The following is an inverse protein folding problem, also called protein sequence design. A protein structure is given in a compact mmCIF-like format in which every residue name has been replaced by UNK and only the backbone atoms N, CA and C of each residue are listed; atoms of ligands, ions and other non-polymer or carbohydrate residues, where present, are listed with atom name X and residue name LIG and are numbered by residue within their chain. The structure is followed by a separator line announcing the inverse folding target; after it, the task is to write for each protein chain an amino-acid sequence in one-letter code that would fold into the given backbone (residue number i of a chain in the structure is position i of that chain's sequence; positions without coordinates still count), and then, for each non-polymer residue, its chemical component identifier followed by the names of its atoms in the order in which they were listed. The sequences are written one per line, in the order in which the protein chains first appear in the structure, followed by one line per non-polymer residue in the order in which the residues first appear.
data_IF_848074223366
#
_entry.id   IF_848074223366
#
_cell.length_a   1.000
_cell.length_b   1.000
_cell.length_c   1.000
_cell.angle_alpha   90.00
_cell.angle_beta   90.00
_cell.angle_gamma   90.00
#
_symmetry.space_group_name_H-M   'P 1'
#
loop_
_entity.id
_entity.type
_entity.pdbx_description
1 polymer ?
#
# COMPACT_ATOMS: atom_id res chain seq x y z
N UNK A 1 -7.48 -15.14 -20.78
CA UNK A 1 -8.37 -15.65 -21.98
C UNK A 1 -8.20 -14.52 -23.27
N UNK A 2 -8.79 -15.06 -24.78
CA UNK A 2 -8.54 -14.39 -25.74
C UNK A 2 -9.96 -13.27 -25.98
N UNK A 3 -11.28 -13.08 -25.25
CA UNK A 3 -11.82 -12.14 -24.68
C UNK A 3 -11.05 -11.50 -23.92
N UNK A 4 -9.71 -11.02 -23.57
CA UNK A 4 -9.62 -10.41 -22.54
C UNK A 4 -9.57 -10.16 -21.10
N UNK A 5 -10.57 -11.28 -20.64
CA UNK A 5 -10.99 -11.93 -19.44
C UNK A 5 -9.88 -12.81 -19.13
N UNK A 6 -9.61 -12.88 -17.64
CA UNK A 6 -9.12 -13.79 -16.72
C UNK A 6 -10.09 -15.02 -16.14
N UNK A 7 -9.66 -16.26 -15.92
CA UNK A 7 -11.05 -17.19 -15.59
C UNK A 7 -10.39 -18.72 -15.47
N UNK A 8 -11.22 -19.48 -15.31
CA UNK A 8 -10.57 -21.03 -15.19
C UNK A 8 -10.52 -21.47 -16.48
N UNK A 9 -9.19 -22.22 -16.40
CA UNK A 9 -9.17 -23.23 -17.51
C UNK A 9 -10.06 -23.71 -18.01
N UNK A 10 -11.07 -24.30 -17.88
CA UNK A 10 -12.34 -25.18 -18.08
C UNK A 10 -13.34 -23.93 -18.46
N UNK A 11 -13.28 -23.32 -18.67
CA UNK A 11 -14.70 -22.05 -18.91
C UNK A 11 -13.97 -21.39 -19.93
N UNK A 12 -15.19 -21.07 -21.16
CA UNK A 12 -14.57 -20.37 -22.40
C UNK A 12 -14.92 -18.67 -21.89
N UNK A 13 -15.54 -18.44 -21.19
CA UNK A 13 -15.99 -16.86 -20.31
C UNK A 13 -15.01 -16.63 -19.36
N UNK A 14 -14.34 -15.56 -19.37
CA UNK A 14 -13.65 -14.94 -18.28
C UNK A 14 -14.59 -14.64 -16.82
N UNK A 15 -14.03 -14.47 -15.47
CA UNK A 15 -14.75 -14.03 -14.37
C UNK A 15 -14.26 -12.88 -13.74
N UNK A 16 -15.12 -12.04 -13.42
CA UNK A 16 -14.65 -10.54 -12.87
C UNK A 16 -13.76 -11.09 -11.81
N UNK A 17 -14.29 -12.01 -10.78
CA UNK A 17 -12.88 -11.95 -9.57
C UNK A 17 -11.27 -12.25 -9.84
N UNK A 18 -11.33 -13.06 -10.84
CA UNK A 18 -9.85 -13.28 -11.12
C UNK A 18 -9.48 -11.99 -12.10
N UNK A 19 -10.32 -11.75 -13.27
CA UNK A 19 -9.85 -10.19 -13.94
C UNK A 19 -9.54 -9.17 -12.67
N UNK A 20 -10.26 -8.71 -11.72
CA UNK A 20 -9.71 -7.70 -11.25
C UNK A 20 -8.47 -8.28 -10.17
N UNK A 21 -8.54 -9.58 -9.99
CA UNK A 21 -6.42 -9.63 -9.48
C UNK A 21 -5.54 -9.50 -10.53
N UNK A 22 -5.99 -10.01 -11.47
CA UNK A 22 -5.05 -9.93 -12.96
C UNK A 22 -4.40 -8.17 -13.23
N UNK A 23 -5.75 -7.48 -12.88
CA UNK A 23 -5.45 -6.37 -12.89
C UNK A 23 -4.30 -5.22 -11.90
N UNK A 24 -5.08 -6.27 -10.55
CA UNK A 24 -4.47 -5.84 -9.56
C UNK A 24 -2.56 -5.86 -9.67
N UNK A 25 -2.20 -7.48 -9.97
CA UNK A 25 -1.02 -8.04 -10.55
C UNK A 25 -0.37 -7.11 -11.51
N UNK A 26 -0.81 -6.63 -12.75
CA UNK A 26 -0.34 -5.88 -13.83
C UNK A 26 0.42 -4.61 -13.03
N UNK A 27 -0.78 -4.08 -12.04
CA UNK A 27 -0.63 -2.63 -11.69
C UNK A 27 1.13 -2.35 -10.62
N UNK A 28 0.66 -3.66 -9.71
CA UNK A 28 2.13 -3.98 -8.44
C UNK A 28 3.13 -4.89 -9.72
N UNK A 29 2.73 -5.03 -10.95
CA UNK A 29 4.57 -4.88 -12.01
C UNK A 29 4.71 -3.74 -12.78
N UNK A 30 3.82 -3.20 -13.20
CA UNK A 30 3.53 -1.74 -13.51
C UNK A 30 4.52 -1.08 -12.31
N UNK A 31 4.01 -0.70 -11.04
CA UNK A 31 4.44 0.06 -10.14
C UNK A 31 5.94 -0.23 -10.06
N UNK A 32 6.72 -1.44 -10.58
CA UNK A 32 8.10 -1.47 -10.31
C UNK A 32 8.79 -1.63 -11.61
N UNK A 33 8.20 -1.00 -12.85
CA UNK A 33 8.66 -0.94 -13.91
C UNK A 33 8.94 -2.01 -14.81
N UNK A 34 8.03 -3.23 -14.63
CA UNK A 34 7.70 -4.16 -15.22
C UNK A 34 6.13 -4.47 -15.97
N UNK A 35 5.89 -3.40 -16.67
CA UNK A 35 4.38 -3.67 -17.14
C UNK A 35 4.09 -4.47 -18.02
N UNK A 36 2.76 -5.04 -17.95
CA UNK A 36 2.60 -5.82 -19.12
C UNK A 36 2.44 -4.47 -20.43
N UNK A 37 1.87 -4.90 -21.59
CA UNK A 37 1.66 -4.71 -22.32
C UNK A 37 0.25 -3.23 -22.42
N UNK A 38 0.36 -2.14 -23.32
CA UNK A 38 -0.88 -2.07 -23.22
C UNK A 38 -2.12 -2.38 -23.78
N UNK A 39 -2.03 -3.52 -25.10
CA UNK A 39 -2.79 -4.10 -25.62
C UNK A 39 -3.35 -5.22 -24.60
N UNK A 40 -2.32 -5.67 -23.69
CA UNK A 40 -3.13 -6.39 -22.42
C UNK A 40 -3.88 -5.94 -21.34
N UNK A 41 -3.71 -4.54 -21.32
CA UNK A 41 -4.34 -3.64 -20.49
C UNK A 41 -6.12 -3.31 -21.16
N UNK A 42 -5.83 -2.77 -22.32
CA UNK A 42 -6.83 -2.83 -22.87
C UNK A 42 -7.62 -3.61 -23.66
N UNK A 43 -7.23 -4.86 -23.43
CA UNK A 43 -7.83 -6.06 -23.62
C UNK A 43 -8.83 -6.30 -22.43
N UNK A 44 -7.74 -6.44 -21.22
CA UNK A 44 -8.92 -6.41 -19.71
C UNK A 44 -9.74 -5.73 -19.54
N UNK A 45 -9.54 -4.18 -19.51
CA UNK A 45 -10.31 -2.77 -19.50
C UNK A 45 -11.51 -3.28 -20.43
N UNK A 46 -11.23 -3.38 -21.96
CA UNK A 46 -12.60 -3.71 -23.08
C UNK A 46 -13.68 -5.00 -22.38
N UNK A 47 -12.50 -5.48 -21.83
CA UNK A 47 -13.69 -7.05 -21.49
C UNK A 47 -14.15 -6.80 -20.20
N UNK A 48 -13.94 -5.64 -19.34
CA UNK A 48 -14.90 -5.50 -17.94
C UNK A 48 -15.83 -4.56 -18.19
N UNK A 49 -15.79 -3.50 -19.43
CA UNK A 49 -16.71 -2.79 -19.75
C UNK A 49 -17.38 -3.20 -20.72
N UNK A 50 -17.32 -4.33 -21.06
CA UNK A 50 -18.43 -5.23 -22.13
C UNK A 50 -19.26 -5.97 -21.41
N UNK A 51 -18.42 -6.64 -20.33
CA UNK A 51 -19.28 -7.28 -19.45
C UNK A 51 -20.38 -7.10 -17.88
N UNK A 52 -20.17 -5.44 -18.37
CA UNK A 52 -20.79 -4.70 -17.24
C UNK A 52 -22.39 -4.95 -18.09
N UNK A 53 -23.37 -5.02 -16.91
CA UNK A 53 -24.82 -4.96 -17.36
C UNK A 53 -25.07 -3.63 -17.03
N UNK A 54 -26.44 -3.21 -17.97
CA UNK A 54 -26.91 -1.83 -18.28
C UNK A 54 -27.17 -1.34 -16.89
N UNK A 55 -28.18 -1.98 -16.11
CA UNK A 55 -27.76 -1.35 -14.43
C UNK A 55 -26.52 -0.69 -14.13
N UNK A 56 -25.78 -1.35 -14.13
CA UNK A 56 -24.10 -0.81 -13.69
C UNK A 56 -23.21 -2.07 -12.83
N UNK A 57 -23.90 -3.17 -12.28
CA UNK A 57 -23.05 -4.33 -11.83
C UNK A 57 -22.60 -5.27 -12.65
N UNK A 58 -22.08 -6.48 -11.85
CA UNK A 58 -21.13 -7.55 -12.35
C UNK A 58 -21.66 -8.75 -12.25
N UNK A 59 -21.65 -9.55 -13.23
CA UNK A 59 -21.74 -11.07 -12.51
C UNK A 59 -20.56 -11.22 -12.42
N UNK A 60 -20.44 -13.27 -11.51
CA UNK A 60 -19.00 -13.56 -12.02
C UNK A 60 -18.90 -14.06 -12.85
N UNK A 61 -19.54 -14.71 -14.00
CA UNK A 61 -18.80 -15.15 -15.10
C UNK A 61 -19.53 -13.83 -16.02
N UNK A 62 -18.70 -13.47 -16.83
CA UNK A 62 -18.86 -12.31 -17.87
C UNK A 62 -19.47 -13.14 -19.18
N UNK A 63 -20.53 -12.36 -19.80
CA UNK A 63 -20.87 -12.75 -21.04
C UNK A 63 -20.51 -11.22 -21.99
N UNK A 64 -20.28 -11.41 -22.69
CA UNK A 64 -20.43 -10.33 -24.14
C UNK A 64 -21.43 -10.67 -25.36
N UNK A 65 -21.99 -9.37 -25.45
CA UNK A 65 -23.32 -10.00 -26.64
C UNK A 65 -22.49 -9.76 -28.25
N UNK A 66 -23.07 -10.60 -28.54
CA UNK A 66 -22.31 -10.87 -29.99
C UNK A 66 -21.80 -9.31 -31.23
N UNK A 67 -22.85 -8.08 -30.53
CA UNK A 67 -23.06 -6.76 -30.90
C UNK A 67 -22.15 -5.94 -30.54
N UNK A 68 -21.59 -6.69 -28.88
CA UNK A 68 -21.04 -5.74 -28.27
C UNK A 68 -21.76 -4.57 -27.06
N UNK A 69 -23.22 -4.60 -26.94
CA UNK A 69 -23.96 -4.21 -26.04
C UNK A 69 -23.93 -4.64 -24.74
N UNK A 70 -24.43 -3.92 -23.95
CA UNK A 70 -24.56 -4.56 -22.33
C UNK A 70 -25.61 -5.26 -22.50
N UNK A 71 -25.72 -6.25 -22.04
CA UNK A 71 -26.48 -7.15 -21.39
C UNK A 71 -26.49 -7.53 -20.20
N UNK A 72 -28.00 -8.17 -19.69
CA UNK A 72 -28.26 -8.86 -18.18
C UNK A 72 -27.39 -9.91 -17.96
N UNK A 73 -26.30 -9.96 -16.82
CA UNK A 73 -25.43 -10.38 -16.34
C UNK A 73 -26.09 -11.40 -15.12
N UNK A 74 -25.65 -12.53 -14.90
CA UNK A 74 -26.28 -14.02 -14.08
C UNK A 74 -25.39 -13.81 -13.01
N UNK A 75 -26.68 -13.65 -11.46
CA UNK A 75 -26.58 -12.92 -10.63
C UNK A 75 -25.07 -11.95 -10.10
N UNK A 76 -25.66 -10.71 -10.50
CA UNK A 76 -25.16 -9.64 -9.86
C UNK A 76 -24.87 -9.53 -8.67
N UNK A 77 -23.62 -8.97 -8.32
CA UNK A 77 -23.42 -8.31 -6.58
C UNK A 77 -22.70 -7.18 -6.23
N UNK A 78 -22.93 -6.77 -5.18
CA UNK A 78 -22.04 -5.87 -4.07
C UNK A 78 -20.38 -6.79 -4.37
N UNK A 79 -20.45 -7.46 -4.35
CA UNK A 79 -19.07 -7.92 -4.43
C UNK A 79 -18.12 -8.17 -6.12
N UNK A 80 -19.64 -8.21 -6.66
CA UNK A 80 -18.85 -8.19 -8.14
C UNK A 80 -18.83 -7.15 -8.80
N UNK A 81 -19.44 -6.35 -8.15
CA UNK A 81 -19.35 -4.66 -8.65
C UNK A 81 -18.03 -3.80 -8.05
N UNK A 82 -17.98 -3.99 -6.65
CA UNK A 82 -16.65 -3.65 -6.29
C UNK A 82 -15.50 -4.64 -6.84
N UNK A 83 -15.00 -5.90 -7.13
CA UNK A 83 -14.32 -6.30 -8.29
C UNK A 83 -14.07 -5.72 -9.95
N UNK A 84 -15.60 -5.63 -10.32
CA UNK A 84 -15.42 -5.09 -11.51
C UNK A 84 -14.82 -3.48 -11.91
N UNK A 85 -15.66 -2.60 -10.31
CA UNK A 85 -15.14 -1.24 -10.49
C UNK A 85 -13.89 -1.12 -10.17
N UNK A 86 -13.20 -1.79 -9.16
CA UNK A 86 -11.77 -2.03 -8.36
C UNK A 86 -10.87 -2.10 -9.89
N UNK A 87 -11.51 -3.19 -10.76
CA UNK A 87 -10.32 -3.88 -12.20
C UNK A 87 -10.60 -2.82 -12.62
N UNK A 88 -11.83 -1.98 -12.99
CA UNK A 88 -12.07 -0.70 -14.77
C UNK A 88 -11.44 -0.01 -14.25
N UNK A 89 -11.04 0.62 -12.36
CA UNK A 89 -10.47 2.24 -12.08
C UNK A 89 -9.00 1.54 -11.98
N UNK A 90 -8.32 0.53 -12.11
CA UNK A 90 -6.61 0.33 -11.87
C UNK A 90 -6.70 0.20 -13.77
N UNK A 91 -7.36 -0.41 -14.30
CA UNK A 91 -6.92 -0.92 -15.86
C UNK A 91 -6.90 0.69 -16.38
N UNK A 92 -7.66 1.34 -15.97
CA UNK A 92 -8.02 2.65 -16.77
C UNK A 92 -6.96 3.58 -16.23
N UNK A 93 -6.50 3.46 -14.98
CA UNK A 93 -5.29 4.20 -14.69
C UNK A 93 -3.74 4.31 -14.86
N UNK A 94 -4.00 2.58 -15.27
CA UNK A 94 -2.59 2.17 -16.14
C UNK A 94 -2.58 2.77 -17.30
N UNK A 95 -3.81 2.57 -18.77
CA UNK A 95 -3.76 2.98 -19.77
C UNK A 95 -3.75 4.61 -19.83
N UNK A 96 -3.96 5.83 -18.79
CA UNK A 96 -3.83 7.06 -19.10
C UNK A 96 -5.13 7.12 -18.78
N UNK A 97 -6.46 7.54 -19.08
CA UNK A 97 -7.34 7.71 -18.97
C UNK A 97 -7.92 7.87 -17.72
N UNK A 98 -7.78 7.52 -16.84
CA UNK A 98 -7.89 7.45 -14.95
C UNK A 98 -6.68 8.51 -14.58
N UNK A 99 -6.82 9.55 -14.22
CA UNK A 99 -6.04 10.04 -13.36
C UNK A 99 -6.20 11.55 -12.31
N UNK A 100 -5.65 11.26 -11.76
CA UNK A 100 -5.96 12.21 -10.02
C UNK A 100 -6.54 13.18 -10.41
N UNK A 101 -7.73 13.71 -10.05
CA UNK A 101 -8.76 14.77 -10.42
C UNK A 101 -9.11 15.15 -11.95
N UNK A 102 -9.06 13.88 -12.84
CA UNK A 102 -9.94 13.59 -13.98
C UNK A 102 -11.46 13.78 -13.94
N UNK A 103 -11.83 13.37 -12.98
CA UNK A 103 -13.55 13.68 -12.71
C UNK A 103 -14.10 14.35 -11.85
N UNK A 104 -13.27 15.59 -12.12
CA UNK A 104 -13.86 16.75 -10.82
C UNK A 104 -14.73 17.85 -12.04
N UNK A 105 -15.97 17.93 -11.88
CA UNK A 105 -17.09 19.33 -12.50
C UNK A 105 -16.96 20.44 -11.39
N UNK A 106 -16.27 20.35 -10.06
CA UNK A 106 -16.20 21.14 -9.10
C UNK A 106 -14.97 21.61 -8.94
N UNK A 107 -14.86 23.21 -9.17
CA UNK A 107 -13.85 24.14 -9.13
C UNK A 107 -13.02 23.93 -7.72
N UNK A 108 -11.87 23.67 -7.68
CA UNK A 108 -11.41 23.19 -6.24
C UNK A 108 -11.05 24.65 -5.57
N UNK A 109 -11.07 25.06 -4.38
CA UNK A 109 -11.19 26.00 -3.66
C UNK A 109 -9.53 26.46 -4.37
N UNK A 110 -9.54 27.68 -4.96
CA UNK A 110 -7.93 28.59 -4.63
C UNK A 110 -7.60 27.89 -3.68
N UNK A 111 -6.64 27.14 -2.99
CA UNK A 111 -5.54 27.10 -1.78
C UNK A 111 -5.59 28.50 -2.02
N UNK A 112 -5.29 28.93 -0.88
CA UNK A 112 -4.30 30.49 -0.90
C UNK A 112 -2.97 29.80 -0.64
N UNK A 113 -2.35 29.60 -1.95
CA UNK A 113 -0.92 28.99 -1.66
C UNK A 113 0.31 30.62 -1.51
N UNK A 114 0.84 30.89 -1.06
CA UNK A 114 1.67 31.97 -1.21
C UNK A 114 2.26 32.21 -2.58
N UNK A 115 2.48 33.20 -3.39
CA UNK A 115 2.57 33.64 -4.51
C UNK A 115 4.15 33.14 -5.11
N UNK A 116 4.88 32.96 -4.25
CA UNK A 116 6.34 32.50 -4.46
C UNK A 116 6.35 31.20 -4.55
N UNK A 117 5.29 30.02 -4.51
CA UNK A 117 4.77 28.69 -4.42
C UNK A 117 4.40 28.18 -6.02
N UNK A 118 5.78 27.61 -6.32
CA UNK A 118 5.38 27.20 -7.63
C UNK A 118 4.68 25.65 -7.46
N UNK A 119 3.76 25.45 -7.91
CA UNK A 119 3.60 23.67 -8.46
C UNK A 119 4.70 23.05 -8.58
N UNK A 120 4.86 22.33 -8.07
CA UNK A 120 6.12 21.52 -8.65
C UNK A 120 5.41 20.31 -9.35
N UNK A 121 5.74 20.34 -10.78
CA UNK A 121 5.43 19.02 -11.17
C UNK A 121 5.75 17.93 -10.49
N UNK A 122 4.92 17.03 -9.96
CA UNK A 122 5.26 15.63 -9.54
C UNK A 122 5.23 15.03 -10.48
N UNK A 123 6.67 14.45 -10.53
CA UNK A 123 7.21 13.20 -11.23
C UNK A 123 6.40 12.22 -10.62
N UNK A 124 4.96 11.95 -11.06
CA UNK A 124 4.92 10.60 -11.24
C UNK A 124 5.45 9.51 -11.88
N UNK A 125 6.09 8.86 -10.56
CA UNK A 125 7.38 7.86 -11.09
C UNK A 125 6.69 6.72 -11.73
N UNK A 126 5.91 6.88 -12.53
CA UNK A 126 5.83 6.08 -13.49
C UNK A 126 4.83 6.51 -14.82
N UNK A 127 5.26 6.94 -15.87
CA UNK A 127 4.19 7.51 -16.52
C UNK A 127 3.05 6.30 -17.03
N UNK A 128 1.66 6.84 -17.04
CA UNK A 128 1.05 5.79 -18.07
C UNK A 128 1.60 5.16 -19.20
N UNK A 129 0.85 3.65 -19.60
CA UNK A 129 1.78 3.67 -20.23
C UNK A 129 1.31 4.04 -21.43
N UNK A 130 0.31 4.50 -22.04
CA UNK A 130 -0.19 5.49 -22.77
C UNK A 130 -0.57 4.68 -24.48
N UNK A 131 -1.29 4.99 -25.36
CA UNK A 131 -1.74 4.27 -26.61
C UNK A 131 -2.91 3.58 -26.46
N UNK A 132 -3.69 3.84 -25.26
CA UNK A 132 -5.32 2.97 -25.65
C UNK A 132 -5.74 3.47 -26.13
N UNK A 133 -6.47 2.33 -26.66
CA UNK A 133 -7.76 2.57 -27.89
C UNK A 133 -9.50 2.46 -27.26
N UNK A 134 -9.10 2.42 -26.05
CA UNK A 134 -10.76 2.58 -25.43
C UNK A 134 -10.89 4.16 -25.23
N UNK A 135 -12.34 4.19 -25.39
CA UNK A 135 -12.82 5.14 -25.58
C UNK A 135 -13.19 5.96 -24.48
N UNK A 136 -12.96 6.92 -23.91
CA UNK A 136 -12.77 7.74 -22.17
C UNK A 136 -14.54 7.83 -21.85
N UNK A 137 -14.88 7.86 -22.86
CA UNK A 137 -16.26 7.70 -22.34
C UNK A 137 -17.35 6.88 -22.59
N UNK A 138 -16.71 5.76 -23.13
CA UNK A 138 -17.16 4.24 -22.66
C UNK A 138 -16.78 4.17 -21.05
N UNK A 139 -15.94 4.35 -20.28
CA UNK A 139 -15.26 4.38 -19.50
C UNK A 139 -15.67 5.64 -18.19
N UNK A 140 -16.04 6.37 -18.63
CA UNK A 140 -16.71 7.69 -17.70
C UNK A 140 -18.52 6.65 -17.77
N UNK A 141 -18.85 6.19 -18.18
CA UNK A 141 -20.15 5.98 -18.50
C UNK A 141 -20.07 4.29 -17.67
N UNK A 142 -19.45 3.62 -17.90
CA UNK A 142 -19.49 2.20 -16.84
C UNK A 142 -19.15 2.65 -15.43
N UNK A 143 -18.47 3.70 -14.84
CA UNK A 143 -17.87 4.11 -13.89
C UNK A 143 -19.65 4.60 -13.10
N UNK A 144 -19.81 5.71 -14.00
CA UNK A 144 -21.23 6.37 -13.64
C UNK A 144 -22.29 5.31 -13.29
N UNK A 145 -22.61 3.83 -13.54
CA UNK A 145 -23.84 3.38 -13.86
C UNK A 145 -22.80 2.45 -12.74
N UNK A 146 -21.73 2.04 -12.78
CA UNK A 146 -21.73 1.15 -11.27
C UNK A 146 -21.75 1.93 -9.87
N UNK A 147 -21.28 3.60 -10.18
CA UNK A 147 -21.58 4.12 -9.04
C UNK A 147 -23.07 4.15 -8.02
N UNK A 148 -24.20 4.24 -9.68
CA UNK A 148 -25.55 4.31 -9.48
C UNK A 148 -25.99 3.05 -8.42
N UNK A 149 -25.68 2.09 -8.69
CA UNK A 149 -25.39 0.58 -9.01
C UNK A 149 -25.29 0.72 -7.46
N UNK A 150 -24.14 1.13 -6.77
CA UNK A 150 -23.22 1.00 -5.83
C UNK A 150 -24.12 1.93 -4.10
N UNK A 151 -24.84 3.39 -5.10
CA UNK A 151 -25.71 4.36 -4.27
C UNK A 151 -26.93 3.79 -3.56
N UNK A 152 -27.38 2.73 -4.59
CA UNK A 152 -28.78 2.03 -4.25
C UNK A 152 -28.90 0.72 -3.43
N UNK A 153 -27.18 0.23 -3.99
CA UNK A 153 -27.44 -1.33 -3.39
C UNK A 153 -26.81 -1.55 -1.78
N UNK A 154 -25.79 -0.82 -1.41
CA UNK A 154 -24.59 -0.30 -0.59
C UNK A 154 -25.51 -0.37 0.98
N UNK A 155 -24.77 -1.17 1.56
CA UNK A 155 -25.82 -1.45 2.98
C UNK A 155 -25.53 -2.46 3.67
N UNK A 156 -25.32 -2.09 5.09
CA UNK A 156 -24.98 -3.32 6.13
C UNK A 156 -25.64 -4.97 5.98
N UNK A 157 -26.87 -4.73 5.99
CA UNK A 157 -27.68 -5.93 5.42
C UNK A 157 -26.93 -6.61 3.90
N UNK A 158 -26.23 -5.68 3.04
CA UNK A 158 -25.86 -6.55 1.75
C UNK A 158 -24.61 -6.93 2.13
N UNK A 159 -23.51 -6.59 2.94
CA UNK A 159 -22.29 -7.02 3.47
C UNK A 159 -23.08 -8.63 4.30
N UNK A 160 -23.68 -8.14 5.27
CA UNK A 160 -24.45 -9.52 5.56
C UNK A 160 -25.23 -10.67 5.13
N UNK A 161 -25.95 -10.36 3.77
CA UNK A 161 -25.90 -10.98 2.61
C UNK A 161 -25.06 -12.52 2.14
N UNK A 162 -23.68 -11.39 2.17
CA UNK A 162 -22.73 -11.93 1.58
C UNK A 162 -21.88 -12.76 2.89
N UNK A 163 -21.98 -12.90 4.00
CA UNK A 163 -21.19 -13.18 5.15
C UNK A 163 -20.25 -14.80 5.46
N UNK A 164 -20.48 -15.50 4.12
CA UNK A 164 -19.58 -16.24 3.91
C UNK A 164 -18.23 -16.11 2.78
N UNK A 165 -18.67 -14.80 2.39
CA UNK A 165 -17.50 -14.35 1.88
C UNK A 165 -17.00 -12.43 2.24
N UNK A 166 -17.77 -11.99 3.22
CA UNK A 166 -18.05 -11.06 3.36
C UNK A 166 -15.99 -10.11 3.49
N UNK A 167 -15.49 -11.18 4.02
CA UNK A 167 -14.03 -10.68 4.02
C UNK A 167 -13.75 -10.12 2.90
N UNK A 168 -13.89 -10.96 1.82
CA UNK A 168 -13.10 -11.14 0.59
C UNK A 168 -14.00 -10.05 -0.34
N UNK A 169 -15.23 -9.26 -0.02
CA UNK A 169 -16.04 -8.13 -0.84
C UNK A 169 -15.55 -6.99 -0.36
N UNK A 170 -15.20 -6.85 1.40
CA UNK A 170 -14.38 -5.78 1.80
C UNK A 170 -13.35 -5.48 1.36
N UNK A 171 -12.46 -6.35 0.85
CA UNK A 171 -11.15 -5.95 0.74
C UNK A 171 -11.22 -5.77 -0.89
N UNK A 172 -12.75 -5.90 -1.70
CA UNK A 172 -12.48 -5.80 -2.79
C UNK A 172 -12.84 -4.16 -2.85
N UNK A 173 -14.09 -4.03 -2.28
CA UNK A 173 -14.88 -2.56 -1.85
C UNK A 173 -13.91 -1.56 -1.10
N UNK A 174 -12.59 -2.13 -0.60
CA UNK A 174 -11.49 -1.17 -0.51
C UNK A 174 -10.62 -0.53 -1.27
N UNK A 175 -10.34 -1.61 -2.41
CA UNK A 175 -9.25 -1.06 -3.40
C UNK A 175 -10.80 -0.20 -4.30
N UNK A 176 -11.68 -0.71 -4.90
CA UNK A 176 -12.46 -0.10 -5.48
C UNK A 176 -12.65 1.31 -5.02
N UNK A 177 -12.66 1.60 -3.27
CA UNK A 177 -12.91 3.25 -3.14
C UNK A 177 -11.80 4.09 -3.12
N UNK A 178 -10.54 3.29 -2.87
CA UNK A 178 -9.30 4.11 -2.55
C UNK A 178 -8.96 4.62 -4.03
N UNK A 179 -9.37 3.67 -5.09
CA UNK A 179 -8.71 4.11 -6.50
C UNK A 179 -10.26 5.18 -6.88
N UNK A 180 -11.24 5.21 -6.34
CA UNK A 180 -12.15 6.15 -6.15
C UNK A 180 -11.79 7.80 -5.94
N UNK A 181 -11.35 7.69 -4.32
CA UNK A 181 -10.99 9.04 -3.59
C UNK A 181 -9.40 9.65 -4.12
N UNK A 182 -8.70 8.41 -5.16
CA UNK A 182 -7.24 8.67 -5.73
C UNK A 182 -7.82 9.49 -7.18
N UNK A 183 -8.93 9.14 -7.70
CA UNK A 183 -9.21 9.97 -9.41
C UNK A 183 -9.89 11.12 -8.59
N UNK A 184 -11.04 11.10 -7.58
CA UNK A 184 -11.09 12.57 -7.41
C UNK A 184 -10.66 13.02 -6.33
N UNK A 185 -9.56 13.23 -5.65
CA UNK A 185 -9.13 13.35 -4.98
C UNK A 185 -9.91 14.47 -3.64
N UNK A 186 -10.93 13.25 -3.40
CA UNK A 186 -11.87 13.09 -2.28
C UNK A 186 -11.63 11.70 -1.67
N UNK A 187 -10.71 12.12 -0.45
CA UNK A 187 -10.39 11.00 0.48
C UNK A 187 -10.73 11.54 1.97
N UNK A 188 -12.36 11.37 2.21
CA UNK A 188 -12.57 12.11 3.81
C UNK A 188 -11.99 10.74 4.43
N UNK A 189 -11.75 11.22 5.67
CA UNK A 189 -11.00 10.73 7.13
C UNK A 189 -11.48 9.54 7.66
N UNK A 190 -12.99 9.63 7.58
CA UNK A 190 -13.55 8.56 8.35
C UNK A 190 -14.86 8.19 7.09
N UNK A 191 -15.04 7.18 5.91
CA UNK A 191 -15.97 7.79 5.00
C UNK A 191 -17.08 6.20 5.11
N UNK A 192 -18.09 6.87 4.99
CA UNK A 192 -18.98 5.68 5.19
C UNK A 192 -19.23 4.30 5.22
N UNK A 193 -18.80 4.15 3.98
CA UNK A 193 -18.30 2.79 3.17
C UNK A 193 -17.09 2.25 4.78
N UNK A 194 -16.36 2.72 5.01
CA UNK A 194 -15.23 2.03 5.79
C UNK A 194 -15.79 1.67 7.40
N UNK A 195 -16.56 2.76 7.72
CA UNK A 195 -17.15 2.59 9.12
C UNK A 195 -18.33 1.85 8.74
N UNK A 196 -18.95 1.27 8.10
CA UNK A 196 -20.37 0.08 8.16
C UNK A 196 -19.06 -1.28 7.94
N UNK A 197 -18.40 -1.31 7.04
CA UNK A 197 -16.85 -2.36 7.02
C UNK A 197 -16.37 -2.75 8.32
N UNK A 198 -16.31 -1.78 9.01
CA UNK A 198 -15.18 -1.80 10.20
C UNK A 198 -15.93 -2.49 11.16
N UNK A 199 -17.38 -2.10 11.47
CA UNK A 199 -18.22 -2.22 12.40
C UNK A 199 -18.78 -3.82 12.03
N UNK A 200 -19.10 -4.38 10.86
CA UNK A 200 -19.04 -5.33 10.14
C UNK A 200 -18.21 -6.53 11.28
N UNK A 201 -16.49 -6.15 10.62
CA UNK A 201 -16.03 -6.79 11.30
C UNK A 201 -15.51 -7.35 12.72
N UNK A 202 -15.90 -5.81 13.61
CA UNK A 202 -15.51 -5.72 14.89
C UNK A 202 -16.82 -6.95 15.14
N UNK A 203 -17.96 -6.88 15.18
CA UNK A 203 -18.49 -7.98 15.07
C UNK A 203 -18.89 -8.76 15.04
N UNK A 204 -18.38 -9.44 14.36
CA UNK A 204 -18.11 -10.83 13.65
C UNK A 204 -16.62 -10.88 13.55
N UNK A 205 -15.70 -10.76 14.54
CA UNK A 205 -14.09 -11.24 14.77
C UNK A 205 -14.54 -12.50 15.48
N UNK A 206 -13.62 -13.77 15.78
CA UNK A 206 -13.19 -14.80 16.63
C UNK A 206 -12.22 -14.44 17.79
N UNK A 207 -12.33 -15.07 18.33
CA UNK A 207 -11.59 -14.91 19.69
C UNK A 207 -10.36 -14.95 19.84
N UNK A 208 -9.43 -15.68 18.68
CA UNK A 208 -8.42 -15.94 18.13
C UNK A 208 -8.35 -14.34 17.28
N UNK A 209 -8.76 -13.58 16.92
CA UNK A 209 -8.62 -11.96 16.58
C UNK A 209 -8.82 -12.36 15.05
N UNK A 210 -9.41 -13.78 14.51
CA UNK A 210 -9.17 -13.74 13.07
C UNK A 210 -10.81 -13.47 12.63
N UNK A 211 -11.12 -13.99 11.44
CA UNK A 211 -12.66 -13.80 10.95
C UNK A 211 -13.20 -15.33 10.12
N UNK A 212 -14.03 -15.78 10.14
CA UNK A 212 -14.29 -17.07 9.67
C UNK A 212 -15.29 -16.71 7.09
N UNK A 213 -14.67 -18.00 6.96
CA UNK A 213 -15.41 -17.76 5.31
C UNK A 213 -14.94 -18.88 4.60
N UNK A 214 -15.87 -19.31 3.64
CA UNK A 214 -16.30 -20.80 3.13
C UNK A 214 -14.71 -21.19 2.11
N UNK A 215 -13.75 -19.43 2.35
CA UNK A 215 -12.66 -19.86 1.80
C UNK A 215 -11.71 -20.26 2.47
N UNK A 216 -11.63 -20.69 3.91
CA UNK A 216 -10.86 -20.85 5.29
C UNK A 216 -10.68 -19.60 5.74
N UNK A 217 -10.61 -19.61 7.38
CA UNK A 217 -10.50 -18.18 8.63
C UNK A 217 -9.20 -17.98 7.93
N UNK A 218 -7.12 -18.46 7.28
CA UNK A 218 -6.36 -17.25 6.90
C UNK A 218 -6.65 -16.39 5.84
N UNK A 219 -7.25 -17.09 4.82
CA UNK A 219 -8.25 -16.46 3.44
C UNK A 219 -8.69 -15.18 4.07
N UNK A 220 -9.76 -15.14 5.31
CA UNK A 220 -10.93 -14.11 5.40
C UNK A 220 -10.18 -13.22 6.07
N UNK A 221 -8.93 -13.61 6.81
CA UNK A 221 -8.30 -12.88 7.93
C UNK A 221 -7.62 -11.89 7.41
N UNK A 222 -6.84 -12.68 6.20
CA UNK A 222 -5.57 -11.54 5.23
C UNK A 222 -6.91 -10.23 4.73
N UNK A 223 -7.93 -10.91 4.45
CA UNK A 223 -8.42 -9.88 3.43
C UNK A 223 -9.60 -8.99 4.61
N UNK A 224 -9.49 -9.29 5.71
CA UNK A 224 -9.98 -8.00 6.80
C UNK A 224 -8.99 -7.20 7.00
N UNK A 225 -7.79 -7.79 7.47
CA UNK A 225 -6.65 -6.60 7.14
C UNK A 225 -6.34 -5.87 6.47
N UNK A 226 -6.20 -6.68 5.37
CA UNK A 226 -5.93 -5.34 4.16
C UNK A 226 -7.01 -4.52 3.79
N UNK A 227 -8.01 -4.81 4.21
CA UNK A 227 -9.54 -3.84 4.51
C UNK A 227 -9.29 -3.06 5.30
N UNK A 228 -8.77 -3.40 6.77
CA UNK A 228 -8.68 -2.60 8.25
C UNK A 228 -7.36 -1.35 8.57
N UNK A 229 -6.51 -2.11 7.21
CA UNK A 229 -5.16 -1.31 6.45
C UNK A 229 -5.43 -0.18 6.04
N UNK A 230 -6.41 -0.45 5.20
CA UNK A 230 -6.29 0.62 4.16
C UNK A 230 -5.72 0.60 3.20
N UNK A 231 -5.13 -0.38 2.53
CA UNK A 231 -3.84 -1.22 2.08
C UNK A 231 -3.62 -0.38 0.88
N UNK A 232 -4.65 -0.47 0.13
CA UNK A 232 -4.57 0.17 -1.08
C UNK A 232 -4.35 1.67 -1.70
N UNK A 233 -4.61 1.99 -0.47
CA UNK A 233 -5.34 3.61 -0.21
C UNK A 233 -3.84 4.46 -0.07
N UNK A 234 -3.33 3.43 0.61
CA UNK A 234 -1.79 3.76 1.58
C UNK A 234 -0.69 3.84 0.35
N UNK A 235 -0.61 3.00 -0.39
CA UNK A 235 0.21 2.85 -1.65
C UNK A 235 0.34 3.59 -2.81
N UNK A 236 -1.23 4.59 -2.93
CA UNK A 236 -1.44 5.34 -3.46
C UNK A 236 -1.64 6.64 -3.24
N UNK A 237 -1.24 6.68 -1.71
CA UNK A 237 -0.82 8.02 -1.16
C UNK A 237 0.78 8.21 -1.47
N UNK A 238 1.27 6.70 -1.27
CA UNK A 238 3.09 6.73 -1.31
C UNK A 238 3.32 7.21 -2.53
N UNK A 239 2.52 6.90 -3.56
CA UNK A 239 2.77 7.55 -5.06
C UNK A 239 2.55 9.15 -5.05
N UNK A 240 1.78 9.81 -4.47
CA UNK A 240 1.58 11.14 -4.50
C UNK A 240 2.41 11.66 -3.96
N UNK A 241 3.20 11.28 -3.36
CA UNK A 241 4.26 12.05 -2.88
C UNK A 241 3.66 13.50 -1.80
N UNK A 242 3.67 12.89 -0.28
CA UNK A 242 3.60 14.37 0.56
C UNK A 242 4.78 15.20 0.02
N UNK A 243 4.57 16.42 -0.35
CA UNK A 243 5.14 16.79 -1.59
C UNK A 243 7.03 17.17 -0.79
N UNK A 244 8.03 17.05 -1.33
CA UNK A 244 9.25 17.08 -0.82
C UNK A 244 9.43 18.05 -0.45
N UNK A 245 10.09 18.71 0.06
CA UNK A 245 10.51 20.08 0.25
C UNK A 245 12.08 19.36 -0.01
N UNK A 246 12.91 20.83 -0.77
CA UNK A 246 14.40 20.73 -1.44
C UNK A 246 15.21 20.42 0.45
N UNK A 247 15.05 19.18 0.79
CA UNK A 247 15.54 18.66 1.92
C UNK A 247 15.01 17.52 2.39
N UNK A 248 13.89 16.59 1.54
CA UNK A 248 13.21 15.20 1.81
C UNK A 248 12.55 15.21 2.57
N UNK A 249 11.72 16.18 3.32
CA UNK A 249 10.09 16.32 3.65
C UNK A 249 9.20 16.51 3.01
N UNK A 250 7.94 15.97 3.44
CA UNK A 250 6.72 16.38 2.87
C UNK A 250 6.07 17.84 3.46
N UNK A 251 5.14 18.62 2.75
CA UNK A 251 4.19 19.78 3.04
C UNK A 251 3.44 19.24 4.17
N UNK A 252 3.56 20.00 4.97
CA UNK A 252 2.26 20.07 5.97
C UNK A 252 1.37 20.66 5.46
N UNK A 253 -0.29 20.65 5.79
CA UNK A 253 -1.48 20.57 5.56
C UNK A 253 -2.28 22.06 6.03
N UNK A 254 -0.94 22.42 7.11
CA UNK A 254 -1.12 23.90 7.10
C UNK A 254 -0.14 25.12 7.37
N UNK A 255 -0.06 25.55 5.84
CA UNK A 255 1.25 26.45 5.19
C UNK A 255 1.29 27.81 6.00
N UNK A 256 0.59 28.10 6.80
CA UNK A 256 0.23 29.24 7.53
C UNK A 256 1.48 29.92 7.80
N UNK A 257 2.16 28.84 8.63
CA UNK A 257 3.75 29.46 9.41
C UNK A 257 4.72 29.32 8.63
N UNK A 258 5.13 29.53 7.15
CA UNK A 258 6.39 29.65 6.63
C UNK A 258 6.44 30.97 6.38
N UNK A 259 7.58 31.22 6.46
CA UNK A 259 8.36 32.51 6.53
C UNK A 259 10.12 32.47 5.72
N UNK A 260 9.89 33.59 4.84
CA UNK A 260 11.50 33.58 3.87
C UNK A 260 12.44 34.16 4.12
N UNK A 261 13.45 33.61 5.00
CA UNK A 261 14.75 34.11 5.21
C UNK A 261 15.61 34.10 4.32
N UNK A 262 16.40 35.18 3.94
CA UNK A 262 17.54 35.43 2.75
C UNK A 262 17.40 34.64 1.57
N UNK A 263 16.14 34.71 0.95
CA UNK A 263 15.46 34.20 -0.30
C UNK A 263 15.56 32.69 0.00
N UNK A 264 16.03 32.12 1.14
CA UNK A 264 15.34 30.89 0.89
C UNK A 264 13.98 30.85 1.72
N UNK A 265 13.13 29.75 1.57
CA UNK A 265 12.10 29.30 2.26
C UNK A 265 12.99 28.93 3.74
N UNK A 266 12.26 29.06 4.75
CA UNK A 266 12.33 28.48 5.86
C UNK A 266 10.92 28.21 6.63
N UNK A 267 11.18 26.82 7.05
CA UNK A 267 10.37 26.52 7.69
C UNK A 267 10.86 26.32 9.29
N UNK A 268 10.17 27.56 9.93
CA UNK A 268 10.08 26.97 11.17
C UNK A 268 9.98 25.29 11.39
N UNK A 269 10.83 24.46 11.94
CA UNK A 269 10.52 22.90 12.25
C UNK A 269 10.23 23.37 13.70
N UNK A 270 8.72 22.48 13.86
CA UNK A 270 8.76 21.91 15.32
C UNK A 270 9.23 20.37 14.82
N UNK A 271 10.43 20.21 15.58
CA UNK A 271 11.13 18.60 15.30
C UNK A 271 10.06 18.01 15.19
N UNK A 272 10.46 16.93 14.09
CA UNK A 272 9.46 15.55 14.18
C UNK A 272 10.09 14.86 15.32
N UNK A 273 9.11 13.47 15.82
CA UNK A 273 9.46 12.59 17.20
C UNK A 273 10.53 12.06 16.83
N UNK A 274 10.58 11.62 15.39
CA UNK A 274 12.33 11.14 14.82
C UNK A 274 13.05 12.32 14.86
N UNK A 275 13.18 13.50 14.74
CA UNK A 275 13.83 14.11 14.95
C UNK A 275 14.80 14.42 16.37
N UNK A 276 13.14 14.48 17.60
CA UNK A 276 13.71 14.24 18.65
C UNK A 276 14.35 13.12 19.28
N UNK A 277 13.91 11.78 18.34
CA UNK A 277 14.77 10.56 18.94
C UNK A 277 16.05 10.52 18.34
N UNK A 278 16.44 11.00 17.08
CA UNK A 278 17.67 11.38 16.44
C UNK A 278 18.76 12.33 17.34
N UNK A 279 18.05 13.32 17.75
CA UNK A 279 18.63 13.73 18.78
C UNK A 279 19.10 13.72 20.01
N UNK A 280 18.00 12.74 20.92
CA UNK A 280 18.70 12.12 21.76
C UNK A 280 19.31 10.34 21.60
N UNK A 281 19.51 9.96 20.12
CA UNK A 281 20.63 9.19 19.92
C UNK A 281 21.64 9.89 19.93
N UNK A 282 21.78 10.83 19.24
CA UNK A 282 22.93 11.79 19.17
C UNK A 282 23.42 12.44 20.47
N UNK A 283 22.74 12.11 21.69
CA UNK A 283 22.70 12.82 22.97
C UNK A 283 23.94 11.70 23.74
N UNK A 284 24.61 12.16 24.74
CA UNK A 284 24.96 11.47 26.14
C UNK A 284 24.07 10.95 27.00
N UNK A 285 22.67 11.05 26.83
CA UNK A 285 21.93 10.49 27.56
C UNK A 285 21.59 9.17 27.47
N UNK A 286 22.83 7.82 28.07
CA UNK A 286 22.37 6.68 28.29
C UNK A 286 21.36 6.11 29.00
N UNK A 287 21.19 6.96 30.36
CA UNK A 287 19.82 6.44 31.23
C UNK A 287 18.66 6.45 30.06
N UNK A 288 18.35 7.44 29.62
CA UNK A 288 16.88 7.41 28.72
C UNK A 288 16.91 6.56 27.78
N UNK A 289 17.79 6.45 26.98
CA UNK A 289 17.67 5.29 25.67
C UNK A 289 17.65 3.98 26.71
N UNK A 290 18.22 3.15 28.08
CA UNK A 290 17.92 2.24 28.64
C UNK A 290 16.27 2.35 28.50
N UNK A 291 15.80 3.25 29.29
CA UNK A 291 14.82 3.23 29.62
C UNK A 291 13.53 2.68 28.03
N UNK A 292 13.79 3.36 26.59
CA UNK A 292 13.17 3.30 25.96
C UNK A 292 13.55 1.72 25.30
N UNK A 293 14.81 1.07 25.45
CA UNK A 293 14.60 -0.17 24.94
C UNK A 293 13.76 -1.26 25.57
N UNK A 294 13.78 -0.37 26.93
CA UNK A 294 12.87 -1.57 28.02
C UNK A 294 11.19 -1.77 27.57
N UNK A 295 10.63 -0.65 26.74
CA UNK A 295 9.74 0.04 26.78
C UNK A 295 9.25 -0.61 25.08
N UNK A 296 9.34 -1.61 24.59
CA UNK A 296 9.44 -1.89 22.93
C UNK A 296 7.89 -1.08 21.93
N UNK A 297 6.51 -0.68 23.00
CA UNK A 297 5.62 0.15 22.71
C UNK A 297 6.08 1.60 22.34
N UNK A 298 6.83 2.36 23.39
CA UNK A 298 7.34 3.60 23.16
C UNK A 298 7.99 4.00 21.84
N UNK A 299 8.21 3.26 20.72
CA UNK A 299 9.18 3.41 20.05
C UNK A 299 7.93 3.58 18.33
N UNK A 300 7.27 4.55 18.47
CA UNK A 300 6.56 5.04 17.04
C UNK A 300 7.43 5.26 15.95
N UNK A 301 8.23 4.53 14.99
CA UNK A 301 8.61 5.42 13.56
C UNK A 301 7.76 5.05 12.38
N UNK A 302 7.00 5.98 12.31
CA UNK A 302 6.63 6.26 10.90
C UNK A 302 6.65 7.67 10.45
N UNK A 303 6.94 7.34 8.85
CA UNK A 303 7.08 8.28 8.28
C UNK A 303 8.16 8.73 8.26
N UNK A 304 9.38 7.80 8.09
CA UNK A 304 11.09 8.13 8.32
C UNK A 304 10.91 8.62 6.95
N UNK A 305 11.80 10.37 6.43
CA UNK A 305 12.23 10.33 5.05
C UNK A 305 13.39 9.48 4.89
N UNK A 306 14.27 9.32 3.63
CA UNK A 306 15.59 8.93 3.42
C UNK A 306 16.44 9.81 3.99
N UNK A 307 16.44 10.52 4.56
CA UNK A 307 17.66 11.78 5.22
C UNK A 307 17.74 11.43 6.45
N UNK A 308 16.38 10.73 7.92
CA UNK A 308 16.10 10.32 9.17
C UNK A 308 16.73 9.33 8.49
N UNK A 309 16.68 8.16 7.55
CA UNK A 309 16.83 6.89 7.55
C UNK A 309 18.15 6.89 7.12
N UNK A 310 19.05 7.80 6.52
CA UNK A 310 20.39 7.73 6.30
C UNK A 310 21.06 7.91 7.65
N UNK A 311 20.89 8.88 8.55
CA UNK A 311 21.12 9.34 9.66
C UNK A 311 20.80 7.33 10.95
N UNK A 312 19.70 7.07 10.87
CA UNK A 312 19.62 5.84 11.75
C UNK A 312 20.47 4.98 11.22
N UNK A 313 20.97 5.01 9.81
CA UNK A 313 21.99 3.97 9.68
C UNK A 313 23.56 4.51 10.09
N UNK A 314 23.82 5.80 10.11
CA UNK A 314 24.96 6.46 10.57
C UNK A 314 24.98 6.47 12.10
N UNK A 315 24.02 5.94 12.98
CA UNK A 315 24.03 5.89 14.29
C UNK A 315 24.06 4.24 14.26
N UNK A 316 23.99 3.43 13.72
CA UNK A 316 23.97 2.07 13.57
C UNK A 316 25.44 1.52 13.88
N UNK A 317 26.45 2.50 13.17
CA UNK A 317 27.29 2.69 12.56
C UNK A 317 28.53 2.90 13.69
N UNK A 318 28.27 3.76 14.26
CA UNK A 318 29.08 4.89 15.24
C UNK A 318 28.10 5.51 16.73
N UNK A 319 27.02 4.95 16.63
CA UNK A 319 26.51 5.39 18.12
C UNK A 319 26.41 4.39 18.97
N UNK A 320 26.45 5.01 20.38
CA UNK A 320 26.70 3.81 21.66
C UNK A 320 25.81 2.92 21.28
N UNK A 321 25.92 1.80 22.21
CA UNK A 321 25.45 0.20 21.80
C UNK A 321 23.87 -0.14 22.12
N UNK A 322 23.42 1.22 23.07
CA UNK A 322 21.88 1.66 22.88
C UNK A 322 21.78 2.20 21.77
N UNK A 323 22.14 3.17 21.71
CA UNK A 323 21.81 3.99 20.33
C UNK A 323 22.09 3.16 19.21
N UNK A 324 22.50 2.14 19.11
CA UNK A 324 22.65 1.47 17.87
C UNK A 324 21.43 0.53 17.84
N UNK A 325 21.12 -0.13 19.12
CA UNK A 325 20.17 -0.63 19.52
C UNK A 325 18.67 -0.41 19.01
N UNK A 326 18.44 0.99 19.51
CA UNK A 326 17.06 1.34 19.35
C UNK A 326 17.21 2.12 17.40
N UNK A 327 18.47 2.46 17.05
CA UNK A 327 18.51 2.94 15.81
C UNK A 327 18.10 1.14 14.90
N UNK A 328 18.81 0.27 15.29
CA UNK A 328 18.57 -1.09 14.25
C UNK A 328 16.69 -1.67 14.65
N UNK A 329 16.21 -0.91 15.57
CA UNK A 329 14.60 -1.38 15.99
C UNK A 329 13.93 -0.30 15.34
N UNK A 330 14.68 0.93 15.33
CA UNK A 330 13.36 1.92 14.23
C UNK A 330 13.76 1.23 12.91
N UNK A 331 15.02 1.12 12.01
CA UNK A 331 15.02 0.60 10.88
C UNK A 331 14.41 -0.53 10.46
N UNK A 332 14.16 -1.18 11.58
CA UNK A 332 13.00 -2.84 11.65
C UNK A 332 12.05 -2.56 11.35
N UNK A 333 11.14 -1.44 11.96
CA UNK A 333 10.15 -1.00 11.49
C UNK A 333 9.70 -0.38 10.46
N UNK A 334 10.39 0.55 9.57
CA UNK A 334 10.27 0.66 8.38
C UNK A 334 9.84 -0.64 7.47
N UNK A 335 10.16 -1.56 7.60
CA UNK A 335 9.88 -3.00 6.85
C UNK A 335 10.95 -3.21 5.45
N UNK A 336 11.72 -2.03 5.05
CA UNK A 336 12.04 -2.12 3.46
C UNK A 336 13.21 -2.81 3.71
N UNK A 337 13.31 -3.66 2.44
CA UNK A 337 14.21 -4.81 1.87
C UNK A 337 15.65 -3.77 1.86
N UNK A 338 16.07 -2.86 1.34
CA UNK A 338 16.82 -2.00 1.02
C UNK A 338 17.78 -1.56 2.39
N UNK A 339 17.06 -2.05 3.85
CA UNK A 339 17.34 -2.00 4.88
C UNK A 339 18.22 -3.00 5.71
N UNK A 340 17.85 -4.18 4.88
CA UNK A 340 18.51 -5.01 4.85
C UNK A 340 19.69 -5.59 5.73
N UNK A 341 21.07 -4.75 4.50
CA UNK A 341 22.22 -4.79 4.35
C UNK A 341 22.49 -3.81 5.86
N UNK A 342 22.01 -2.98 6.54
CA UNK A 342 22.20 -2.64 7.48
C UNK A 342 21.72 -3.41 8.76
N UNK A 343 20.95 -4.39 8.80
CA UNK A 343 20.49 -5.21 9.52
C UNK A 343 21.63 -6.31 9.65
N UNK A 344 22.04 -7.11 8.24
CA UNK A 344 22.78 -7.80 8.45
C UNK A 344 24.82 -7.26 8.87
N UNK A 345 25.11 -5.88 8.47
CA UNK A 345 25.97 -5.33 9.37
C UNK A 345 25.76 -5.05 10.77
N UNK A 346 24.44 -4.90 11.64
CA UNK A 346 23.76 -4.90 13.02
C UNK A 346 24.49 -6.19 13.51
N UNK A 347 24.09 -7.40 12.86
CA UNK A 347 24.28 -8.68 13.38
C UNK A 347 25.80 -9.45 13.25
N UNK A 348 27.02 -8.17 13.21
CA UNK A 348 28.17 -8.19 13.49
C UNK A 348 28.79 -7.11 14.40
N UNK A 349 27.48 -6.75 15.08
CA UNK A 349 27.97 -5.71 16.10
C UNK A 349 28.59 -6.72 17.96
N UNK A 350 29.69 -5.96 18.63
CA UNK A 350 30.04 -6.58 19.38
C UNK A 350 29.26 -6.41 20.88
N UNK A 351 28.17 -5.93 20.78
CA UNK A 351 27.11 -5.84 22.25
C UNK A 351 25.54 -6.72 21.15
N UNK A 352 25.75 -7.87 22.21
CA UNK A 352 24.64 -8.66 22.08
C UNK A 352 23.54 -7.81 22.27
N UNK A 353 22.81 -7.56 22.50
CA UNK A 353 21.29 -6.60 22.53
C UNK A 353 21.53 -5.93 21.16
N UNK A 354 22.40 -5.15 20.36
CA UNK A 354 22.52 -4.78 19.00
C UNK A 354 21.95 -6.11 18.27
N UNK A 355 22.45 -7.30 18.04
CA UNK A 355 22.47 -8.64 17.69
C UNK A 355 20.65 -8.81 17.85
N UNK A 356 20.32 -8.80 19.16
CA UNK A 356 19.38 -9.46 19.05
C UNK A 356 18.01 -8.50 18.17
N UNK A 357 18.28 -7.22 18.45
CA UNK A 357 17.52 -6.26 17.45
C UNK A 357 17.65 -6.53 16.23
N UNK A 358 18.66 -6.83 15.37
CA UNK A 358 18.74 -7.35 14.02
C UNK A 358 18.73 -8.00 13.74
N UNK A 359 18.36 -9.71 14.66
CA UNK A 359 18.08 -10.59 14.15
C UNK A 359 15.99 -10.68 14.38
N UNK A 360 16.10 -9.77 14.99
CA UNK A 360 14.20 -9.49 14.96
C UNK A 360 13.77 -8.68 14.06
N UNK A 361 14.68 -7.85 13.91
CA UNK A 361 14.37 -6.92 12.70
C UNK A 361 14.27 -7.50 11.28
N UNK A 362 15.34 -8.69 10.96
CA UNK A 362 15.46 -9.64 10.16
C UNK A 362 14.28 -10.73 10.02
N UNK A 363 13.76 -11.07 11.17
CA UNK A 363 12.54 -11.71 10.95
C UNK A 363 11.44 -10.95 10.70
N UNK A 364 11.22 -9.74 11.24
CA UNK A 364 10.00 -8.95 10.71
C UNK A 364 9.72 -8.71 9.18
N UNK A 365 10.66 -8.11 8.59
CA UNK A 365 11.72 -7.56 7.58
C UNK A 365 10.99 -8.60 6.37
N UNK A 366 11.50 -10.23 6.96
CA UNK A 366 11.33 -10.90 5.72
C UNK A 366 9.74 -12.12 5.95
N UNK A 367 9.34 -11.44 7.21
CA UNK A 367 7.87 -12.46 7.71
C UNK A 367 8.21 -13.28 7.91
N UNK A 368 9.79 -14.00 8.09
CA UNK A 368 9.90 -15.34 8.35
C UNK A 368 10.16 -15.09 10.33
N UNK A 369 9.02 -15.45 11.06
CA UNK A 369 8.79 -15.19 12.45
C UNK A 369 9.91 -15.91 13.30
N UNK A 370 10.45 -17.33 12.66
CA UNK A 370 10.68 -18.11 13.57
C UNK A 370 12.24 -17.92 13.01
N UNK A 371 12.41 -17.20 11.58
CA UNK A 371 14.09 -16.57 11.63
C UNK A 371 14.96 -18.02 11.24
N UNK A 372 16.24 -18.07 11.61
CA UNK A 372 17.05 -19.10 11.21
C UNK A 372 17.84 -20.26 13.00
N UNK A 373 16.46 -19.78 14.18
CA UNK A 373 17.04 -20.12 15.21
C UNK A 373 18.03 -19.51 15.57
N UNK A 374 18.43 -18.55 15.57
CA UNK A 374 19.45 -17.41 16.41
C UNK A 374 18.58 -17.12 18.10
N UNK A 375 18.95 -18.28 19.30
CA UNK A 375 18.38 -17.88 20.76
C UNK A 375 19.33 -16.44 21.35
N UNK A 376 18.50 -16.18 22.34
CA UNK A 376 18.46 -14.69 23.00
C UNK A 376 20.25 -15.18 23.92
N UNK A 377 20.56 -16.26 23.97
CA UNK A 377 22.04 -16.89 24.58
C UNK A 377 23.46 -17.33 23.46
N UNK A 378 23.13 -16.85 22.11
CA UNK A 378 23.87 -17.02 21.40
C UNK A 378 25.38 -17.44 21.71
N UNK A 379 26.23 -17.90 21.19
CA UNK A 379 27.99 -17.79 20.96
C UNK A 379 28.25 -17.29 19.45
N UNK A 380 29.09 -16.79 19.03
CA UNK A 380 29.67 -16.31 18.01
C UNK A 380 29.48 -17.05 17.12
N UNK A 381 29.59 -18.64 17.21
CA UNK A 381 29.71 -19.61 15.80
C UNK A 381 28.27 -19.50 15.18
N UNK A 382 27.44 -20.09 16.55
CA UNK A 382 25.79 -19.98 16.12
C UNK A 382 25.25 -18.50 15.44
N UNK A 383 25.73 -17.50 15.94
CA UNK A 383 25.79 -15.95 15.07
C UNK A 383 25.94 -16.05 13.75
N UNK A 384 26.90 -16.12 13.35
CA UNK A 384 27.62 -16.00 12.37
C UNK A 384 27.04 -16.94 10.95
N UNK A 385 26.61 -18.91 11.52
CA UNK A 385 25.95 -19.51 11.18
C UNK A 385 25.06 -18.88 10.54
N UNK A 386 23.91 -18.40 11.52
CA UNK A 386 22.47 -17.53 11.39
C UNK A 386 22.92 -16.62 10.08
N UNK A 387 23.92 -15.22 10.04
CA UNK A 387 24.26 -14.77 9.32
C UNK A 387 24.18 -14.66 8.16
N UNK A 388 25.24 -15.95 8.22
CA UNK A 388 25.35 -16.60 6.64
C UNK A 388 23.94 -17.06 5.83
N UNK A 389 23.31 -17.37 6.80
CA UNK A 389 22.51 -18.38 6.31
C UNK A 389 21.18 -16.83 5.55
N UNK A 390 20.93 -15.55 6.69
CA UNK A 390 20.52 -14.41 6.59
C UNK A 390 21.38 -13.84 4.99
N UNK A 391 22.39 -13.64 4.82
CA UNK A 391 22.99 -13.34 3.63
C UNK A 391 22.35 -13.83 2.28
N UNK A 392 22.29 -15.24 2.38
CA UNK A 392 21.77 -16.53 1.46
C UNK A 392 20.86 -15.75 0.93
N UNK A 393 19.92 -15.72 2.26
CA UNK A 393 18.56 -15.30 1.64
C UNK A 393 18.27 -13.85 0.85
N UNK A 394 19.13 -13.12 1.16
CA UNK A 394 18.79 -11.75 1.01
C UNK A 394 19.49 -11.94 -0.49
N UNK A 395 20.34 -12.82 -0.87
CA UNK A 395 21.01 -12.63 -2.21
C UNK A 395 19.92 -13.36 -3.13
N UNK A 396 19.39 -14.23 -2.59
CA UNK A 396 18.21 -14.96 -3.63
C UNK A 396 17.22 -13.98 -3.70
N UNK A 397 16.87 -12.75 -3.20
CA UNK A 397 15.97 -12.02 -3.47
C UNK A 397 16.88 -10.51 -3.62
N UNK A 398 17.77 -10.09 -3.87
CA UNK A 398 18.52 -9.07 -4.34
C UNK A 398 20.16 -9.64 -5.06
N UNK A 399 19.82 -10.64 -6.23
CA UNK A 399 21.21 -11.10 -6.98
C UNK A 399 22.24 -9.94 -6.87
N UNK A 400 22.35 -8.25 -6.94
CA UNK A 400 23.32 -7.90 -7.15
C UNK A 400 23.49 -7.33 -6.44
N UNK A 401 22.81 -7.70 -5.17
CA UNK A 401 22.98 -6.24 -3.92
C UNK A 401 24.83 -6.85 -3.55
N UNK A 402 25.70 -5.90 -2.52
CA UNK A 402 26.59 -5.15 -1.72
C UNK A 402 26.51 -5.39 -0.66
N UNK A 403 26.46 -7.28 -0.28
CA UNK A 403 26.75 -7.35 1.10
C UNK A 403 28.20 -6.81 1.78
N UNK A 404 27.83 -5.74 2.56
CA UNK A 404 29.29 -5.51 3.19
C UNK A 404 29.66 -6.49 4.75
N UNK A 405 30.99 -7.12 4.78
CA UNK A 405 31.40 -7.55 5.53
C UNK A 405 30.68 -7.89 6.52
#
# INVERSE_FOLDING_TARGET
KANGGCGYETLATGDTSQTQYAALSSWELWRIGKAPSIQSVDAGLKWLLLTQQPDGAWGYQGSISAEGELQKQSQPSLSMLAAGMGGTMILGNMAGLLKAGSISETEQPKEKVPDALKKAKVEQILQPLGGSQIDPKMLNAAILRGQKWYDKNFSEEAIKKWHHHACYLLYSLERYKSFEEFITRNAPDEPHWYQVGYEYLKKNQLEHGGWHSDSKDPCATAFAVLFLMRSTQKILNQSLGQGTLIGGRGLHSDLSRMKMRAGRLVTEQKPTQVDQMIKMLEGNGSEDLEALLKNPAALRVNNVGPQEARRLQQVVKSGSPEARALAVRAISRLRDLDYVPTLLYAMTDPDKRVVREARDGLRYVSRRFGGFGLTDNFDDSERYNVLDKWKKWYLRLRPDALILP
#
